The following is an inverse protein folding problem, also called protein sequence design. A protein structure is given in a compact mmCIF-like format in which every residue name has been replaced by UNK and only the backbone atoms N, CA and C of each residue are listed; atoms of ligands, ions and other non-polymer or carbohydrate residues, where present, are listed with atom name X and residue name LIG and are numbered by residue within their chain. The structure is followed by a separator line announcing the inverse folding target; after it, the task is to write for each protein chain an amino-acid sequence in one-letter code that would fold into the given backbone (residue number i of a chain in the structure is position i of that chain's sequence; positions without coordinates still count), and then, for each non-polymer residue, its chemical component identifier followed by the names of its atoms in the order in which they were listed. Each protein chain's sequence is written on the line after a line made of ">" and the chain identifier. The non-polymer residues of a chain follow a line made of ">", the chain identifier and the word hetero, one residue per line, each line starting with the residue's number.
data_IF_990508075621
#
_entry.id   IF_990508075621
#
_cell.length_a   1.000
_cell.length_b   1.000
_cell.length_c   1.000
_cell.angle_alpha   90.00
_cell.angle_beta   90.00
_cell.angle_gamma   90.00
#
_symmetry.space_group_name_H-M   'P 1'
#
loop_
_entity.id
_entity.type
_entity.pdbx_description
1 polymer ?
#
# COMPACT_ATOMS: atom_id res chain seq x y z
N UNK A 1 -6.78 51.73 -22.26
CA UNK A 1 -7.04 50.97 -20.52
C UNK A 1 -8.19 50.34 -20.90
N UNK A 2 -9.33 50.71 -21.04
CA UNK A 2 -10.89 50.24 -20.51
C UNK A 2 -10.54 48.51 -21.51
N UNK A 3 -10.75 48.83 -22.55
CA UNK A 3 -10.41 47.49 -23.72
C UNK A 3 -9.60 46.50 -22.94
N UNK A 4 -8.41 46.75 -22.82
CA UNK A 4 -7.16 45.40 -22.02
C UNK A 4 -7.93 45.52 -20.90
N UNK A 5 -8.50 46.19 -19.82
CA UNK A 5 -8.85 45.60 -18.98
C UNK A 5 -10.44 44.63 -18.76
N UNK A 6 -10.92 44.82 -19.57
CA UNK A 6 -12.00 43.94 -19.88
C UNK A 6 -11.05 42.57 -20.12
N UNK A 7 -10.07 42.44 -21.28
CA UNK A 7 -9.77 41.14 -21.89
C UNK A 7 -9.54 40.41 -20.87
N UNK A 8 -8.42 40.90 -19.98
CA UNK A 8 -7.61 41.14 -18.82
C UNK A 8 -8.69 40.49 -17.87
N UNK A 9 -9.85 40.56 -17.41
CA UNK A 9 -10.99 40.06 -16.55
C UNK A 9 -11.78 39.17 -16.67
N UNK A 10 -11.65 38.41 -18.28
CA UNK A 10 -12.23 37.54 -19.22
C UNK A 10 -11.14 36.66 -19.17
N UNK A 11 -10.05 36.94 -19.01
CA UNK A 11 -8.74 35.96 -19.33
C UNK A 11 -8.88 35.07 -17.94
N UNK A 12 -8.73 36.25 -16.53
CA UNK A 12 -8.54 35.45 -15.45
C UNK A 12 -10.39 34.76 -15.13
N UNK A 13 -11.36 35.14 -15.65
CA UNK A 13 -12.62 34.55 -15.25
C UNK A 13 -12.66 33.09 -15.72
N UNK A 14 -12.21 33.09 -17.02
CA UNK A 14 -11.83 31.92 -17.83
C UNK A 14 -10.85 30.57 -16.82
N UNK A 15 -9.54 31.47 -16.37
CA UNK A 15 -8.76 30.54 -15.81
C UNK A 15 -9.73 30.05 -14.41
N UNK A 16 -10.28 31.17 -13.69
CA UNK A 16 -11.26 30.43 -12.61
C UNK A 16 -11.77 29.49 -12.98
N UNK A 17 -12.67 29.61 -13.92
CA UNK A 17 -13.78 28.53 -14.39
C UNK A 17 -13.07 27.34 -14.75
N UNK A 18 -11.73 27.37 -15.75
CA UNK A 18 -10.84 26.01 -15.99
C UNK A 18 -10.37 25.59 -14.74
N UNK A 19 -9.72 26.17 -13.37
CA UNK A 19 -9.53 25.55 -12.47
C UNK A 19 -10.46 25.24 -10.98
N UNK A 20 -11.56 25.66 -10.89
CA UNK A 20 -12.63 25.28 -10.12
C UNK A 20 -13.41 24.29 -10.78
N UNK A 21 -13.55 24.02 -12.52
CA UNK A 21 -13.66 22.35 -12.73
C UNK A 21 -12.87 21.17 -12.73
N UNK A 22 -11.67 21.73 -13.01
CA UNK A 22 -10.62 20.88 -12.75
C UNK A 22 -10.50 19.87 -10.96
N UNK A 23 -11.09 21.28 -10.14
CA UNK A 23 -11.15 20.83 -9.08
C UNK A 23 -12.19 20.06 -8.44
N UNK A 24 -13.20 20.30 -9.00
CA UNK A 24 -14.50 19.55 -8.70
C UNK A 24 -14.55 17.68 -9.52
N UNK A 25 -13.62 17.62 -10.79
CA UNK A 25 -13.44 16.71 -11.48
C UNK A 25 -12.71 15.72 -10.34
N UNK A 26 -11.65 16.62 -9.40
CA UNK A 26 -10.58 16.37 -8.77
C UNK A 26 -11.79 14.88 -7.76
N UNK A 27 -12.05 16.01 -7.55
CA UNK A 27 -12.87 15.80 -5.96
C UNK A 27 -13.96 14.50 -6.33
N UNK A 28 -14.80 14.77 -7.04
CA UNK A 28 -15.46 13.52 -8.08
C UNK A 28 -15.06 12.45 -7.90
N UNK A 29 -13.78 12.42 -8.75
CA UNK A 29 -13.14 11.39 -9.09
C UNK A 29 -12.88 10.02 -7.31
N UNK A 30 -12.12 11.19 -6.48
CA UNK A 30 -11.99 11.17 -5.38
C UNK A 30 -12.75 10.37 -4.36
N UNK A 31 -14.33 10.99 -4.54
CA UNK A 31 -15.11 10.19 -3.58
C UNK A 31 -15.97 9.17 -4.53
N UNK A 32 -15.86 8.80 -6.01
CA UNK A 32 -15.99 7.59 -6.69
C UNK A 32 -14.96 6.59 -6.11
N UNK A 33 -13.69 6.81 -6.11
CA UNK A 33 -12.87 5.79 -5.58
C UNK A 33 -12.70 5.33 -4.33
N UNK A 34 -13.09 6.22 -3.07
CA UNK A 34 -13.30 6.32 -2.17
C UNK A 34 -14.45 5.46 -1.50
N UNK A 35 -15.84 5.63 -2.24
CA UNK A 35 -16.78 4.84 -2.56
C UNK A 35 -16.51 3.10 -2.64
N UNK A 36 -16.08 3.22 -4.02
CA UNK A 36 -15.61 1.46 -4.60
C UNK A 36 -14.82 0.48 -3.57
N UNK A 37 -14.07 1.52 -2.80
CA UNK A 37 -12.81 0.64 -1.92
C UNK A 37 -13.47 0.26 -0.94
N UNK A 38 -14.78 1.34 -0.23
CA UNK A 38 -15.27 1.28 0.89
C UNK A 38 -16.18 0.26 0.36
N UNK A 39 -17.03 -0.45 -0.40
CA UNK A 39 -18.00 -1.00 -0.86
C UNK A 39 -17.39 -2.74 -0.96
N UNK A 40 -15.93 -2.38 -1.09
CA UNK A 40 -14.96 -3.66 -1.86
C UNK A 40 -14.61 -4.29 -0.25
N UNK A 41 -14.85 -3.50 0.68
CA UNK A 41 -14.24 -3.66 2.30
C UNK A 41 -15.65 -4.37 2.67
N UNK A 42 -16.10 -3.62 2.43
CA UNK A 42 -17.75 -4.02 3.20
C UNK A 42 -17.69 -5.64 2.54
N UNK A 43 -17.60 -5.82 1.30
CA UNK A 43 -17.67 -7.13 1.24
C UNK A 43 -16.92 -8.27 2.01
N UNK A 44 -15.61 -7.55 2.07
CA UNK A 44 -14.72 -8.67 2.51
C UNK A 44 -15.18 -8.77 4.63
N UNK A 45 -15.84 -7.34 5.08
CA UNK A 45 -16.29 -7.76 6.55
C UNK A 45 -17.26 -8.64 7.06
N UNK A 46 -18.61 -8.54 5.83
CA UNK A 46 -19.84 -8.65 5.84
C UNK A 46 -19.60 -10.44 5.32
N UNK A 47 -18.99 -10.80 5.24
CA UNK A 47 -18.59 -12.51 4.78
C UNK A 47 -19.42 -13.26 5.60
N UNK A 48 -20.51 -13.72 5.30
CA UNK A 48 -21.27 -15.21 6.26
C UNK A 48 -20.33 -16.46 6.54
N UNK A 49 -19.60 -16.85 7.41
CA UNK A 49 -18.45 -17.23 7.46
C UNK A 49 -18.50 -19.39 7.18
N UNK A 50 -19.51 -19.14 6.37
CA UNK A 50 -19.76 -20.77 6.17
C UNK A 50 -19.94 -21.24 4.87
N UNK A 51 -19.29 -20.56 3.71
CA UNK A 51 -19.30 -20.84 2.24
C UNK A 51 -18.04 -21.15 2.21
N UNK A 52 -17.20 -22.77 2.47
CA UNK A 52 -16.46 -23.21 1.68
C UNK A 52 -17.07 -23.29 0.00
N UNK A 53 -16.16 -22.64 -0.60
CA UNK A 53 -16.80 -23.29 -2.32
C UNK A 53 -15.84 -24.32 -2.48
N UNK A 54 -16.29 -25.67 -3.19
CA UNK A 54 -15.55 -26.55 -3.12
C UNK A 54 -14.54 -26.18 -4.66
N UNK A 55 -13.09 -26.93 -4.24
CA UNK A 55 -12.46 -26.71 -4.89
C UNK A 55 -11.06 -25.50 -5.20
N UNK A 56 -11.06 -24.58 -4.37
CA UNK A 56 -10.48 -23.35 -4.00
C UNK A 56 -9.87 -23.29 -2.69
N UNK A 57 -8.65 -23.06 -2.18
CA UNK A 57 -8.03 -22.98 -0.40
C UNK A 57 -8.07 -21.63 -0.91
N UNK A 58 -9.07 -20.69 -1.42
CA UNK A 58 -8.59 -19.27 -0.97
C UNK A 58 -9.99 -18.97 0.14
N UNK A 59 -9.32 -18.22 1.00
CA UNK A 59 -10.48 -17.14 2.00
C UNK A 59 -11.67 -17.32 0.96
N UNK A 60 -12.79 -17.85 2.09
CA UNK A 60 -14.12 -17.66 1.09
C UNK A 60 -14.65 -16.21 1.17
N UNK A 61 -13.49 -14.93 2.02
CA UNK A 61 -14.08 -13.54 1.91
C UNK A 61 -13.49 -13.20 0.74
N UNK A 62 -12.74 -13.68 -0.02
CA UNK A 62 -12.14 -12.80 -1.32
C UNK A 62 -12.26 -13.76 -2.34
N UNK A 63 -13.65 -14.99 -2.64
CA UNK A 63 -13.72 -14.89 -3.77
C UNK A 63 -14.54 -14.78 -4.67
N UNK A 64 -15.35 -13.57 -4.62
CA UNK A 64 -15.79 -13.26 -5.05
C UNK A 64 -15.44 -11.85 -5.56
N UNK A 65 -14.17 -11.33 -5.02
CA UNK A 65 -13.25 -10.41 -5.59
C UNK A 65 -12.52 -10.54 -6.29
N UNK A 66 -11.68 -11.88 -6.28
CA UNK A 66 -11.12 -12.63 -7.06
C UNK A 66 -11.39 -12.80 -8.32
N UNK A 67 -12.93 -13.20 -8.57
CA UNK A 67 -13.83 -13.40 -9.52
C UNK A 67 -13.75 -12.41 -10.35
N UNK A 68 -14.20 -11.24 -9.63
CA UNK A 68 -14.28 -9.62 -10.70
C UNK A 68 -12.87 -9.30 -11.29
N UNK A 69 -11.56 -9.50 -10.28
CA UNK A 69 -10.65 -9.27 -10.53
C UNK A 69 -9.29 -10.39 -10.61
N UNK A 70 -9.13 -11.39 -11.00
CA UNK A 70 -7.73 -12.06 -11.25
C UNK A 70 -6.60 -11.75 -10.68
N UNK A 71 -6.57 -10.56 -10.78
CA UNK A 71 -5.26 -9.99 -10.38
C UNK A 71 -4.76 -9.58 -9.02
N UNK A 72 -5.80 -9.93 -8.27
CA UNK A 72 -6.30 -9.51 -6.48
C UNK A 72 -5.35 -11.00 -5.77
N UNK A 73 -4.46 -10.05 -5.05
CA UNK A 73 -3.11 -10.96 -4.42
C UNK A 73 -3.58 -11.17 -3.18
N UNK A 74 -4.37 -9.69 -2.62
CA UNK A 74 -4.56 -10.19 -1.26
C UNK A 74 -4.85 -9.01 -0.75
N UNK A 75 -5.38 -8.70 0.71
CA UNK A 75 -5.88 -7.44 1.21
C UNK A 75 -5.10 -6.99 2.62
N UNK A 76 -4.88 -5.74 2.34
CA UNK A 76 -4.34 -4.66 3.58
C UNK A 76 -5.03 -3.68 4.66
N UNK A 77 -4.37 -4.20 5.61
CA UNK A 77 -5.59 -3.63 6.47
C UNK A 77 -4.66 -3.09 7.69
N UNK A 78 -5.19 -1.53 8.35
CA UNK A 78 -3.95 -0.77 9.27
C UNK A 78 -5.31 -0.64 10.24
N UNK A 79 -5.31 -0.99 11.38
CA UNK A 79 -6.79 -0.40 12.64
C UNK A 79 -6.33 0.78 12.51
N UNK A 80 -7.31 1.94 12.48
CA UNK A 80 -7.35 3.60 12.91
C UNK A 80 -6.81 4.10 11.90
N UNK A 81 -6.33 3.70 10.79
CA UNK A 81 -6.38 4.30 9.84
C UNK A 81 -7.25 3.73 8.09
N UNK A 82 -6.90 5.21 7.26
CA UNK A 82 -7.71 4.73 6.26
C UNK A 82 -7.53 3.50 5.12
N UNK A 83 -6.05 3.26 5.29
CA UNK A 83 -5.76 1.64 4.76
C UNK A 83 -6.19 0.68 5.13
N UNK A 84 -7.11 0.46 4.64
CA UNK A 84 -8.14 -0.78 4.55
C UNK A 84 -8.57 -1.38 2.50
N UNK A 85 -7.87 -2.05 1.85
CA UNK A 85 -7.33 -2.04 0.74
C UNK A 85 -7.43 -3.39 -0.29
N UNK A 86 -8.01 -3.83 -0.83
CA UNK A 86 -7.15 -5.10 -2.42
C UNK A 86 -5.55 -4.57 -2.50
N UNK A 87 -5.41 -5.68 -2.56
CA UNK A 87 -3.36 -5.50 -3.00
C UNK A 87 -3.79 -6.36 -4.00
N UNK A 88 -2.96 -6.19 -5.12
CA UNK A 88 -3.10 -6.52 -6.26
C UNK A 88 -1.44 -6.69 -6.97
N UNK A 89 -1.60 -7.97 -7.79
CA UNK A 89 -0.60 -8.34 -8.17
C UNK A 89 -0.57 -8.79 -10.17
N UNK A 90 -0.04 -7.30 -10.95
CA UNK A 90 0.42 -8.32 -12.45
C UNK A 90 1.56 -8.13 -12.71
N UNK A 91 1.74 -9.57 -13.07
CA UNK A 91 3.17 -10.19 -13.22
C UNK A 91 3.49 -9.74 -14.57
N UNK A 92 2.85 -9.38 -15.72
CA UNK A 92 3.03 -9.29 -16.93
C UNK A 92 3.40 -7.78 -16.79
N UNK A 93 2.64 -6.93 -16.28
CA UNK A 93 2.65 -5.23 -16.39
C UNK A 93 2.91 -4.92 -14.78
N UNK A 94 4.19 -4.68 -14.14
CA UNK A 94 4.47 -5.04 -12.47
C UNK A 94 3.89 -3.44 -12.40
N UNK A 95 3.46 -2.33 -12.94
CA UNK A 95 3.52 -1.04 -12.54
C UNK A 95 2.24 -0.56 -12.99
N UNK A 96 1.17 -1.62 -13.93
CA UNK A 96 -0.74 -1.47 -14.04
C UNK A 96 -1.41 -0.78 -13.23
N UNK A 97 -0.84 -1.44 -12.06
CA UNK A 97 -1.91 -0.86 -11.13
C UNK A 97 -1.37 0.32 -10.45
N UNK A 98 -0.43 0.84 -10.34
CA UNK A 98 0.10 2.36 -10.17
C UNK A 98 -0.66 3.36 -10.72
N UNK A 99 -1.66 3.05 -11.87
CA UNK A 99 -2.49 3.81 -12.18
C UNK A 99 -4.03 3.28 -13.12
N UNK A 100 -3.79 2.08 -12.40
CA UNK A 100 -5.70 1.52 -12.71
C UNK A 100 -5.77 0.98 -11.08
N UNK A 101 -7.11 1.18 -11.04
CA UNK A 101 -7.77 0.73 -9.59
C UNK A 101 -8.41 -0.87 -10.12
N UNK A 102 -9.40 -1.31 -8.74
CA UNK A 102 -9.47 -2.42 -9.11
C UNK A 102 -10.35 -2.94 -9.79
N UNK A 103 -10.95 -1.86 -10.45
CA UNK A 103 -11.86 -2.30 -11.51
C UNK A 103 -11.12 -2.60 -12.95
N UNK A 104 -9.70 -2.19 -12.94
CA UNK A 104 -9.03 -1.98 -13.95
C UNK A 104 -9.11 -0.78 -14.92
N UNK A 105 -9.80 0.29 -14.62
CA UNK A 105 -10.05 1.75 -14.83
C UNK A 105 -8.94 2.44 -14.75
N UNK A 106 -8.62 3.32 -15.64
CA UNK A 106 -7.92 4.33 -15.58
C UNK A 106 -7.69 5.00 -13.81
N UNK A 107 -6.74 5.69 -13.16
CA UNK A 107 -7.12 6.03 -11.83
C UNK A 107 -6.19 6.97 -11.12
N UNK A 108 -6.22 7.70 -10.89
CA UNK A 108 -4.79 8.57 -10.37
C UNK A 108 -4.44 8.27 -9.43
N UNK A 109 -5.60 7.46 -8.36
CA UNK A 109 -5.10 6.63 -6.90
C UNK A 109 -4.64 5.61 -7.48
N UNK A 110 -4.85 4.84 -8.61
CA UNK A 110 -4.52 3.30 -8.81
C UNK A 110 -4.92 2.42 -7.46
N UNK A 111 -4.25 1.42 -7.17
CA UNK A 111 -4.50 0.17 -6.29
C UNK A 111 -3.11 -0.46 -5.56
N UNK A 112 -3.24 -0.79 -4.47
CA UNK A 112 -1.89 -0.82 -3.90
C UNK A 112 -1.52 -2.32 -4.48
N UNK A 113 -0.51 -2.52 -4.77
CA UNK A 113 0.40 -3.88 -5.81
C UNK A 113 1.48 -4.24 -4.76
N UNK A 114 1.28 -5.70 -5.08
CA UNK A 114 2.76 -6.22 -5.04
C UNK A 114 3.65 -6.24 -6.08
N UNK A 115 5.23 -5.98 -6.05
CA UNK A 115 6.10 -6.15 -6.30
C UNK A 115 6.47 -7.51 -7.23
N UNK A 116 6.42 -7.56 -8.68
CA UNK A 116 6.26 -8.88 -9.21
C UNK A 116 6.99 -9.72 -9.48
N UNK A 117 8.52 -9.55 -8.33
CA UNK A 117 9.24 -10.23 -8.15
C UNK A 117 8.72 -11.34 -6.92
N UNK A 118 8.26 -10.74 -6.19
CA UNK A 118 7.63 -11.61 -4.67
C UNK A 118 6.83 -12.47 -4.88
N UNK A 119 6.79 -13.50 -4.74
CA UNK A 119 6.07 -15.22 -4.35
C UNK A 119 4.86 -14.79 -3.24
N UNK A 120 3.74 -15.00 -3.79
CA UNK A 120 2.00 -14.91 -2.41
C UNK A 120 1.90 -16.73 -2.67
N UNK A 121 1.95 -17.88 -3.46
CA UNK A 121 2.01 -19.01 -3.19
C UNK A 121 3.18 -19.86 -2.67
N UNK A 122 4.51 -19.74 -3.05
CA UNK A 122 5.27 -20.04 -1.46
C UNK A 122 6.09 -18.43 -1.47
N UNK A 123 5.43 -18.36 -0.18
CA UNK A 123 5.76 -16.76 0.47
C UNK A 123 7.08 -16.25 0.25
N UNK A 124 7.24 -15.00 -0.27
CA UNK A 124 8.56 -14.70 -0.60
C UNK A 124 9.12 -14.44 1.04
N UNK A 125 10.38 -14.21 1.62
CA UNK A 125 11.15 -14.02 2.71
C UNK A 125 10.29 -12.32 3.14
N UNK A 126 10.12 -11.48 1.92
CA UNK A 126 9.77 -10.27 1.91
C UNK A 126 8.78 -10.09 1.08
N UNK A 127 7.59 -9.16 1.22
CA UNK A 127 6.46 -8.91 0.24
C UNK A 127 6.58 -7.75 0.27
N UNK A 128 7.05 -7.13 -0.46
CA UNK A 128 6.95 -5.49 -1.36
C UNK A 128 5.83 -4.80 -1.67
N UNK A 129 4.69 -4.19 -1.05
CA UNK A 129 3.91 -3.58 -1.61
C UNK A 129 3.57 -1.96 -1.62
N UNK A 130 3.38 -1.19 -2.94
CA UNK A 130 3.55 -0.47 -2.70
C UNK A 130 2.06 0.17 -3.07
N UNK A 131 1.67 1.43 -2.99
CA UNK A 131 0.85 2.55 -2.65
C UNK A 131 0.81 4.01 -2.83
N UNK A 132 0.22 4.91 -3.48
CA UNK A 132 -0.03 5.82 -3.77
C UNK A 132 0.04 6.59 -2.12
N UNK A 133 0.86 7.60 -2.26
CA UNK A 133 0.46 9.29 -0.91
C UNK A 133 -0.47 9.85 -1.97
N UNK A 134 -1.54 9.97 -1.36
CA UNK A 134 -2.85 11.19 -2.13
C UNK A 134 -2.98 11.64 -1.05
N UNK A 135 -3.10 12.91 -1.81
CA UNK A 135 -3.41 14.94 -1.45
C UNK A 135 -5.00 14.47 -0.14
N UNK A 136 -5.73 13.63 -1.21
CA UNK A 136 -7.17 13.49 -0.14
C UNK A 136 -7.14 12.57 0.78
N UNK A 137 -5.60 12.24 1.14
CA UNK A 137 -5.60 11.40 3.01
C UNK A 137 -5.66 9.61 2.38
N UNK A 138 -6.07 9.43 1.11
CA UNK A 138 -6.27 7.80 0.78
C UNK A 138 -5.05 7.23 0.25
N UNK A 139 -5.00 5.77 -0.15
CA UNK A 139 -4.27 4.93 -0.29
C UNK A 139 -3.27 4.91 0.92
N UNK A 140 -2.11 4.95 0.50
CA UNK A 140 -0.64 4.75 1.80
C UNK A 140 -0.73 6.16 2.25
N UNK A 141 -1.21 7.29 1.96
CA UNK A 141 -0.73 8.39 2.62
C UNK A 141 -0.88 8.49 4.35
N UNK A 142 -1.33 7.36 4.97
CA UNK A 142 -1.32 7.49 6.68
C UNK A 142 0.48 7.01 6.52
N UNK A 143 0.42 5.72 5.76
CA UNK A 143 1.90 5.87 6.12
C UNK A 143 3.18 6.57 6.54
N UNK A 144 2.71 7.82 6.37
CA UNK A 144 3.91 9.15 6.30
C UNK A 144 3.88 9.89 7.77
N UNK A 145 2.35 8.83 8.74
CA UNK A 145 2.11 9.28 9.92
C UNK A 145 3.09 8.41 11.06
N UNK A 146 3.10 6.99 10.01
CA UNK A 146 4.56 6.60 10.77
C UNK A 146 5.98 7.04 11.12
N UNK A 147 6.29 8.47 10.28
CA UNK A 147 7.89 9.15 10.65
C UNK A 147 7.63 10.11 12.26
N UNK A 148 6.30 9.27 12.94
CA UNK A 148 6.12 9.61 14.40
C UNK A 148 6.01 8.43 15.36
N UNK A 149 7.00 8.48 15.96
CA UNK A 149 7.63 6.87 17.31
C UNK A 149 5.75 7.17 17.41
N UNK A 150 5.36 7.70 18.40
CA UNK A 150 3.83 8.11 18.59
C UNK A 150 3.05 7.60 17.61
N UNK A 151 2.63 7.48 16.61
CA UNK A 151 1.97 7.14 15.75
C UNK A 151 2.01 5.43 16.08
N UNK A 152 3.23 5.07 15.94
CA UNK A 152 3.49 3.60 15.85
C UNK A 152 3.13 2.79 17.18
N UNK A 153 3.78 3.43 17.97
CA UNK A 153 3.06 3.13 19.22
C UNK A 153 1.50 2.51 19.27
N UNK A 154 0.62 3.62 18.47
CA UNK A 154 -0.69 3.12 18.52
C UNK A 154 -1.06 1.61 17.29
N UNK A 155 -0.13 1.81 16.44
CA UNK A 155 -0.44 1.27 14.82
C UNK A 155 0.60 0.25 14.61
N UNK A 156 1.21 -0.36 15.81
CA UNK A 156 1.91 -1.27 15.54
C UNK A 156 1.87 -2.81 14.45
N UNK A 157 0.75 -2.90 14.46
CA UNK A 157 0.28 -4.33 13.89
C UNK A 157 -0.07 -3.74 12.52
N UNK A 158 0.42 -4.34 11.54
CA UNK A 158 -0.38 -4.67 9.94
C UNK A 158 -0.74 -5.74 9.64
N UNK A 159 -2.07 -5.90 9.23
CA UNK A 159 -2.85 -7.19 8.58
C UNK A 159 -2.47 -7.17 7.16
N UNK A 160 -1.76 -8.29 6.69
CA UNK A 160 -1.74 -8.69 5.40
C UNK A 160 -1.98 -10.25 4.63
N UNK A 161 -3.13 -10.32 4.44
CA UNK A 161 -4.13 -11.59 4.30
C UNK A 161 -3.75 -11.70 2.68
N UNK A 162 -3.32 -12.79 2.49
CA UNK A 162 -3.16 -13.46 0.71
C UNK A 162 -4.33 -14.02 1.10
N UNK A 163 -4.61 -14.91 -0.59
CA UNK A 163 -6.04 -15.32 -0.84
C UNK A 163 -5.86 -16.23 0.01
N UNK A 164 -5.24 -16.98 0.31
CA UNK A 164 -5.16 -18.11 1.11
C UNK A 164 -4.76 -18.68 2.80
N UNK A 165 -3.99 -17.37 3.16
CA UNK A 165 -4.08 -16.97 4.44
C UNK A 165 -4.21 -16.03 5.19
N UNK A 166 -4.94 -15.81 6.56
CA UNK A 166 -4.98 -14.48 6.90
C UNK A 166 -3.21 -14.17 7.83
N UNK A 167 -2.67 -13.41 8.19
CA UNK A 167 -1.56 -13.10 8.67
C UNK A 167 -1.55 -11.53 9.34
N UNK A 168 -1.24 -11.32 10.28
CA UNK A 168 -0.56 -9.75 10.81
C UNK A 168 0.65 -9.95 11.35
N UNK A 169 1.26 -8.94 10.73
CA UNK A 169 2.90 -8.30 10.71
C UNK A 169 2.93 -6.98 11.85
N UNK A 170 3.86 -6.87 12.78
CA UNK A 170 4.47 -6.25 13.86
C UNK A 170 5.82 -5.27 12.83
N UNK A 171 5.66 -3.94 13.38
CA UNK A 171 6.42 -3.20 12.82
C UNK A 171 7.74 -3.22 13.34
N UNK A 172 8.72 -3.33 12.77
CA UNK A 172 10.24 -3.57 12.61
C UNK A 172 10.93 -2.39 12.71
N UNK A 173 10.62 -2.11 11.23
CA UNK A 173 11.37 -0.55 11.36
C UNK A 173 10.41 0.65 9.86
N UNK A 174 11.01 1.89 9.96
CA UNK A 174 10.42 2.52 9.75
C UNK A 174 11.14 3.67 9.06
N UNK A 175 12.17 3.80 7.97
CA UNK A 175 12.73 4.60 7.40
C UNK A 175 12.17 5.61 6.63
N UNK A 176 12.78 6.75 5.90
CA UNK A 176 12.68 7.82 4.75
C UNK A 176 13.93 8.27 4.26
N UNK A 177 13.89 8.71 2.82
CA UNK A 177 14.50 8.75 2.33
C UNK A 177 14.36 9.31 0.83
N UNK A 178 15.52 9.93 0.07
CA UNK A 178 15.85 9.76 -1.58
C UNK A 178 16.00 8.64 -1.54
N UNK A 179 15.34 8.21 -2.95
CA UNK A 179 15.47 6.65 -3.05
C UNK A 179 16.54 6.03 -3.62
N UNK A 180 17.47 7.16 -4.13
CA UNK A 180 18.72 6.60 -4.39
C UNK A 180 19.35 6.59 -2.99
N UNK A 181 18.98 7.54 -2.02
CA UNK A 181 20.01 7.02 -1.07
C UNK A 181 19.91 6.48 -0.30
N UNK A 182 18.58 5.59 -0.15
CA UNK A 182 18.22 4.57 0.74
C UNK A 182 19.00 3.31 -0.05
N UNK A 183 19.19 2.18 0.81
CA UNK A 183 19.91 0.97 0.26
C UNK A 183 18.76 0.17 -0.66
N UNK A 184 19.19 -0.63 -0.98
CA UNK A 184 18.06 -1.33 -2.25
C UNK A 184 17.05 -2.21 -1.66
N UNK A 185 16.30 -1.57 -0.54
CA UNK A 185 15.19 -2.41 0.10
C UNK A 185 14.17 -2.84 -1.07
N UNK A 186 14.20 -2.22 -2.00
CA UNK A 186 13.39 -2.85 -3.13
C UNK A 186 13.69 -3.69 -4.01
N UNK A 187 15.45 -4.39 -4.11
CA UNK A 187 15.93 -5.74 -4.46
C UNK A 187 15.43 -6.87 -3.93
N UNK A 188 15.18 -6.57 -2.42
CA UNK A 188 15.44 -7.95 -1.48
C UNK A 188 13.73 -8.19 -1.32
N UNK A 189 13.68 -9.36 -1.80
CA UNK A 189 12.52 -10.23 -1.97
C UNK A 189 12.82 -11.57 -1.04
N UNK A 190 13.65 -12.46 -1.38
CA UNK A 190 14.12 -13.49 -0.98
C UNK A 190 15.36 -13.93 -0.66
N UNK A 191 16.09 -14.71 0.49
CA UNK A 191 17.66 -14.41 0.96
C UNK A 191 17.64 -15.75 0.40
N UNK A 192 19.28 -16.40 -0.40
CA UNK A 192 19.55 -17.35 -0.90
C UNK A 192 20.54 -17.83 1.28
N UNK A 193 20.92 -17.10 1.70
CA UNK A 193 21.70 -17.46 3.35
C UNK A 193 21.15 -16.58 4.44
N UNK A 194 21.26 -17.08 5.42
CA UNK A 194 20.91 -16.34 6.84
C UNK A 194 21.72 -14.93 6.92
N UNK A 195 23.14 -15.14 6.09
CA UNK A 195 23.76 -13.64 6.49
C UNK A 195 22.73 -12.53 5.63
N UNK A 196 22.52 -13.09 4.29
CA UNK A 196 21.76 -12.23 3.28
C UNK A 196 20.41 -11.58 3.91
N UNK A 197 19.84 -12.22 4.56
CA UNK A 197 18.37 -11.94 5.53
C UNK A 197 18.87 -10.86 6.41
N UNK A 198 19.97 -11.45 7.06
CA UNK A 198 20.57 -10.46 8.67
C UNK A 198 20.75 -9.28 8.20
N UNK A 199 21.59 -9.48 7.22
CA UNK A 199 22.05 -7.85 6.03
C UNK A 199 21.14 -7.28 6.07
N UNK A 200 19.77 -7.05 5.05
CA UNK A 200 18.80 -7.17 5.43
C UNK A 200 18.11 -6.55 6.25
N UNK A 201 17.99 -6.87 7.34
CA UNK A 201 17.51 -6.68 8.46
C UNK A 201 17.78 -5.93 9.37
N UNK A 202 19.36 -5.73 9.29
CA UNK A 202 20.40 -4.66 9.95
C UNK A 202 20.57 -3.56 9.25
N UNK A 203 20.14 -3.53 7.56
CA UNK A 203 19.84 -2.65 6.92
C UNK A 203 19.18 -1.27 7.15
N UNK A 204 17.60 -2.39 7.29
CA UNK A 204 16.22 -1.66 8.03
C UNK A 204 16.67 -0.55 9.38
N UNK A 205 17.10 -2.00 10.27
CA UNK A 205 17.54 -1.18 11.68
C UNK A 205 18.21 0.17 11.49
N UNK A 206 19.26 0.07 10.83
CA UNK A 206 20.01 1.28 10.59
C UNK A 206 19.80 2.55 10.08
N UNK A 207 18.46 1.76 9.33
CA UNK A 207 18.16 3.41 8.53
C UNK A 207 16.61 3.44 9.25
N UNK A 208 16.52 2.94 10.63
CA UNK A 208 15.51 3.02 11.56
C UNK A 208 15.02 4.77 12.28
N UNK A 209 14.14 5.51 11.83
CA UNK A 209 13.57 6.89 12.37
C UNK A 209 13.71 6.59 13.84
N UNK A 210 13.57 5.50 14.32
CA UNK A 210 12.97 4.94 16.10
C UNK A 210 13.30 3.79 16.15
N UNK A 211 13.89 3.43 17.32
CA UNK A 211 14.28 1.65 17.30
C UNK A 211 12.60 1.42 17.94
N UNK A 212 12.14 0.23 17.66
CA UNK A 212 10.68 -0.55 17.79
C UNK A 212 10.67 -1.78 18.77
N UNK A 213 12.40 -2.04 19.06
CA UNK A 213 12.58 -3.12 20.06
C UNK A 213 11.91 -4.38 19.14
N UNK A 214 11.54 -4.53 17.90
CA UNK A 214 11.11 -5.79 16.88
C UNK A 214 12.34 -6.34 15.92
N UNK A 215 12.66 -7.20 16.03
CA UNK A 215 14.05 -8.26 15.02
C UNK A 215 13.35 -9.37 14.18
N UNK A 216 13.91 -9.52 13.24
CA UNK A 216 13.49 -10.61 12.45
C UNK A 216 14.47 -11.52 12.38
N UNK A 217 14.98 -12.66 12.18
CA UNK A 217 15.89 -13.54 11.69
C UNK A 217 15.60 -14.33 10.57
N UNK A 218 16.89 -15.45 9.94
CA UNK A 218 16.20 -15.88 8.85
C UNK A 218 15.30 -16.91 9.00
N UNK A 219 14.09 -17.10 8.13
CA UNK A 219 13.04 -18.02 8.42
C UNK A 219 12.20 -17.03 8.73
N UNK A 220 12.19 -15.68 8.83
CA UNK A 220 10.58 -15.35 9.49
C UNK A 220 10.50 -14.38 8.00
N UNK A 221 9.29 -13.96 8.30
CA UNK A 221 8.31 -13.37 6.88
C UNK A 221 8.12 -11.73 7.29
N UNK A 222 8.39 -11.23 6.14
CA UNK A 222 8.33 -10.01 6.46
C UNK A 222 7.61 -9.04 5.32
N UNK A 223 6.98 -7.93 5.39
CA UNK A 223 6.10 -7.45 4.87
C UNK A 223 6.60 -5.69 4.54
N UNK A 224 6.91 -5.35 3.63
CA UNK A 224 7.36 -3.89 3.51
C UNK A 224 6.62 -3.38 2.61
N UNK A 225 5.90 -2.10 3.34
CA UNK A 225 4.92 -0.67 2.96
C UNK A 225 5.89 0.36 2.09
N UNK A 226 5.76 0.43 1.15
CA UNK A 226 6.63 1.79 0.13
C UNK A 226 5.98 2.70 -0.45
N UNK A 227 5.66 4.16 -0.38
CA UNK A 227 4.55 5.29 -0.81
C UNK A 227 5.56 6.50 -0.77
N UNK A 228 5.13 7.20 -1.68
CA UNK A 228 5.99 8.90 -1.78
C UNK A 228 5.93 9.78 -0.60
N UNK A 229 6.90 10.21 -0.20
CA UNK A 229 7.34 11.13 0.86
C UNK A 229 7.15 12.35 0.40
N UNK A 230 6.41 13.72 0.85
CA UNK A 230 6.10 14.87 0.33
C UNK A 230 7.04 15.93 0.77
N UNK A 231 7.99 15.44 1.05
CA UNK A 231 9.42 15.75 1.07
C UNK A 231 10.55 16.26 0.18
N UNK A 232 10.50 15.16 -0.87
CA UNK A 232 11.39 15.42 -1.86
C UNK A 232 10.93 14.99 -3.25
N UNK A 233 11.40 15.14 -4.46
CA UNK A 233 10.94 14.93 -5.58
C UNK A 233 11.02 13.08 -5.73
N UNK A 234 11.75 12.16 -5.24
CA UNK A 234 12.19 10.89 -5.49
C UNK A 234 12.27 10.34 -4.15
N UNK A 235 11.40 10.89 -3.20
CA UNK A 235 11.90 10.97 -1.55
C UNK A 235 10.58 9.38 -1.36
N UNK A 236 10.68 8.18 -0.10
CA UNK A 236 10.11 7.35 -0.10
C UNK A 236 9.81 7.61 1.48
N UNK A 237 8.38 7.25 2.05
CA UNK A 237 8.64 6.38 3.21
C UNK A 237 8.26 4.97 3.03
N UNK A 238 8.95 4.20 4.37
CA UNK A 238 9.51 2.93 3.62
C UNK A 238 8.72 2.40 5.69
N UNK A 239 7.94 1.14 5.65
CA UNK A 239 7.42 0.31 7.14
C UNK A 239 7.60 -1.05 6.20
N UNK A 240 8.49 -1.27 7.69
CA UNK A 240 8.96 -2.86 7.42
C UNK A 240 8.50 -3.57 8.76
N UNK A 241 8.00 -5.17 8.81
CA UNK A 241 7.02 -5.36 9.31
C UNK A 241 7.43 -7.00 9.48
N UNK A 242 7.66 -7.25 10.27
CA UNK A 242 7.92 -8.80 10.82
C UNK A 242 6.46 -9.08 10.78
N UNK A 243 6.11 -10.79 9.67
CA UNK A 243 4.87 -11.75 10.64
C UNK A 243 4.96 -11.98 11.91
N UNK A 244 3.83 -11.54 12.48
CA UNK A 244 3.66 -12.68 13.71
C UNK A 244 3.29 -14.19 13.50
N UNK A 245 3.98 -14.86 14.21
CA UNK A 245 4.21 -16.50 14.70
C UNK A 245 3.36 -16.41 15.44
N UNK A 246 2.29 -17.22 15.48
CA UNK A 246 2.20 -17.69 17.41
C UNK A 246 3.32 -18.51 17.51
N UNK A 247 3.30 -18.66 19.09
CA UNK A 247 4.44 -19.28 19.58
C UNK A 247 3.76 -20.95 19.23
N UNK A 248 4.85 -21.67 18.37
CA UNK A 248 4.64 -23.27 18.66
C UNK A 248 4.54 -24.21 20.09
N UNK A 249 3.72 -23.94 20.17
CA UNK A 249 2.88 -24.63 21.77
C UNK A 249 3.90 -26.33 21.21
#
# INVERSE_FOLDING_TARGET
>A
MLKFQRILLLILAAVFLASTAGIARYAADSCTQSRMYRQLAAQTENFPGDAASPGNDFLPQYQALYTQNSDLAGWIQIDGTSINYPVMQSKQDPDFYLKHNFEKADSPHGCPYVQANCDLQTPSDNILVYGHNMKDGTMFSDLLQYKRESFWEQHRIIRFDTLTAQAEYTVMAVFRGEAEDLFAYYQFADAETPQEFSAYVDACKNAALYETGVTAVYGDKLLTLSTCDDSGKNSRVVVVAKRITEPRV
#
